data_IF_630646080482
#
_entry.id   IF_630646080482
#
_cell.length_a   1.000
_cell.length_b   1.000
_cell.length_c   1.000
_cell.angle_alpha   90.00
_cell.angle_beta   90.00
_cell.angle_gamma   90.00
#
_symmetry.space_group_name_H-M   'P 1'
#
loop_
_entity.id
_entity.type
_entity.pdbx_description
1 polymer ?
#
# COMPACT_ATOMS: atom_id res chain seq x y z
N UNK A 1 -3.21 -10.35 -69.09
CA UNK A 1 -4.17 -9.46 -68.05
C UNK A 1 -4.40 -10.11 -67.07
N UNK A 2 -3.43 -9.79 -65.96
CA UNK A 2 -3.27 -10.36 -64.64
C UNK A 2 -3.91 -9.20 -63.59
N UNK A 3 -5.23 -9.75 -62.57
CA UNK A 3 -5.80 -9.10 -61.64
C UNK A 3 -4.88 -9.43 -60.98
N UNK A 4 -4.22 -8.48 -60.33
CA UNK A 4 -3.55 -8.19 -59.08
C UNK A 4 -4.68 -7.93 -58.07
N UNK A 5 -5.01 -8.99 -56.84
CA UNK A 5 -6.09 -8.65 -56.14
C UNK A 5 -5.22 -8.13 -54.96
N UNK A 6 -5.39 -6.70 -53.84
CA UNK A 6 -4.84 -6.20 -52.73
C UNK A 6 -4.93 -6.85 -51.63
N UNK A 7 -4.39 -7.86 -51.42
CA UNK A 7 -3.86 -8.69 -50.21
C UNK A 7 -4.37 -7.65 -49.48
N UNK A 8 -5.25 -8.31 -48.08
CA UNK A 8 -5.19 -7.47 -47.10
C UNK A 8 -4.43 -7.35 -45.80
N UNK A 9 -3.70 -6.28 -46.29
CA UNK A 9 -2.70 -5.84 -45.27
C UNK A 9 -3.22 -6.28 -43.76
N UNK A 10 -2.97 -7.02 -42.68
CA UNK A 10 -2.99 -7.10 -41.07
C UNK A 10 -2.73 -5.60 -40.75
N UNK A 11 -4.01 -4.93 -39.97
CA UNK A 11 -3.91 -3.63 -39.21
C UNK A 11 -2.48 -3.71 -38.41
N UNK A 12 -1.73 -2.75 -39.28
CA UNK A 12 -0.97 -2.64 -38.75
C UNK A 12 -0.71 -1.71 -37.41
N UNK A 13 -0.98 -2.25 -35.70
CA UNK A 13 -1.06 -1.10 -35.27
C UNK A 13 0.43 -0.33 -34.80
N UNK A 14 0.19 0.53 -35.28
CA UNK A 14 1.59 1.99 -35.55
C UNK A 14 2.05 1.51 -33.90
N UNK A 15 3.75 0.68 -34.08
CA UNK A 15 3.82 0.57 -32.95
C UNK A 15 4.72 1.71 -32.49
N UNK A 16 4.79 2.74 -33.39
CA UNK A 16 5.30 4.02 -32.73
C UNK A 16 3.88 5.41 -32.29
N UNK A 17 3.89 4.33 -30.55
CA UNK A 17 2.90 4.97 -29.43
C UNK A 17 3.59 6.34 -29.17
N UNK A 18 3.67 6.98 -28.69
CA UNK A 18 3.46 8.24 -28.17
C UNK A 18 2.33 7.62 -27.11
N UNK A 19 1.23 7.63 -28.25
CA UNK A 19 -0.34 7.58 -27.22
C UNK A 19 0.16 6.34 -26.18
N UNK A 20 0.77 5.22 -26.18
CA UNK A 20 0.92 4.21 -25.42
C UNK A 20 1.41 4.61 -24.67
N UNK A 21 2.92 4.46 -24.51
CA UNK A 21 3.25 5.45 -23.42
C UNK A 21 2.74 6.30 -22.33
N UNK A 22 1.86 7.41 -23.15
CA UNK A 22 1.11 8.89 -22.73
C UNK A 22 -0.16 7.77 -21.40
N UNK A 23 -1.00 7.37 -22.81
CA UNK A 23 -2.14 6.52 -22.70
C UNK A 23 -2.31 5.42 -21.37
N UNK A 24 -0.87 4.52 -21.83
CA UNK A 24 -1.62 2.99 -21.01
C UNK A 24 0.01 2.97 -20.14
N UNK A 25 0.98 3.70 -20.18
CA UNK A 25 2.34 3.39 -19.15
C UNK A 25 2.43 4.82 -18.22
N UNK A 26 1.29 6.03 -18.57
CA UNK A 26 1.15 7.03 -17.92
C UNK A 26 2.59 7.59 -17.86
N UNK A 27 3.46 8.22 -19.11
CA UNK A 27 4.52 8.31 -19.29
C UNK A 27 5.78 7.95 -18.68
N UNK A 28 5.68 7.13 -17.77
CA UNK A 28 6.64 6.51 -16.94
C UNK A 28 7.55 5.16 -17.38
N UNK A 29 7.05 4.73 -18.96
CA UNK A 29 7.29 3.79 -19.06
C UNK A 29 7.48 3.61 -20.71
N UNK A 30 7.92 2.28 -21.27
CA UNK A 30 7.98 1.91 -23.02
C UNK A 30 7.30 0.86 -22.98
N UNK A 31 6.19 1.39 -23.96
CA UNK A 31 5.70 0.06 -24.62
C UNK A 31 6.21 -0.99 -25.23
N UNK A 32 6.20 -2.59 -25.11
CA UNK A 32 6.80 -4.00 -25.92
C UNK A 32 5.59 -5.23 -26.07
N UNK A 33 5.86 -5.18 -26.97
CA UNK A 33 5.02 -6.44 -27.47
C UNK A 33 4.98 -7.73 -26.27
N UNK A 34 4.48 -8.46 -26.12
CA UNK A 34 3.90 -9.13 -25.09
C UNK A 34 4.80 -10.77 -25.55
N UNK A 35 6.17 -11.23 -25.05
CA UNK A 35 6.62 -12.09 -25.74
C UNK A 35 6.07 -13.46 -25.68
N UNK A 36 5.71 -13.93 -26.56
CA UNK A 36 4.79 -15.31 -27.26
C UNK A 36 3.70 -14.78 -28.28
N UNK A 37 4.18 -13.44 -28.76
CA UNK A 37 2.91 -13.24 -30.33
C UNK A 37 1.51 -13.00 -29.74
N UNK A 38 1.00 -12.62 -28.56
CA UNK A 38 -0.21 -12.07 -28.09
C UNK A 38 -0.70 -10.62 -28.71
N UNK A 39 -1.95 -10.54 -29.00
CA UNK A 39 -2.22 -9.00 -29.27
C UNK A 39 -1.71 -7.67 -27.95
N UNK A 40 -1.41 -8.70 -26.38
CA UNK A 40 -0.96 -7.85 -24.98
C UNK A 40 0.33 -6.84 -25.00
N UNK A 41 0.16 -5.65 -24.91
CA UNK A 41 1.39 -4.84 -24.96
C UNK A 41 1.22 -4.66 -23.41
N UNK A 42 2.60 -4.62 -22.89
CA UNK A 42 3.29 -4.97 -21.80
C UNK A 42 4.17 -3.57 -21.93
N UNK A 43 3.91 -2.87 -20.73
CA UNK A 43 4.70 -1.28 -19.97
C UNK A 43 6.29 -2.20 -19.84
N UNK A 44 7.41 -1.91 -20.07
CA UNK A 44 8.28 -1.56 -19.24
C UNK A 44 8.47 -0.25 -18.97
N UNK A 45 8.37 -0.52 -17.30
CA UNK A 45 8.40 1.07 -16.32
C UNK A 45 10.31 1.16 -15.99
N UNK A 46 9.85 3.14 -15.91
CA UNK A 46 11.52 3.65 -15.91
C UNK A 46 11.69 3.40 -14.25
N UNK A 47 13.02 3.92 -14.21
CA UNK A 47 13.93 3.53 -13.07
C UNK A 47 12.72 3.99 -11.98
N UNK A 48 12.00 3.62 -10.81
CA UNK A 48 11.80 4.20 -9.83
C UNK A 48 9.78 4.11 -10.12
N UNK A 49 9.32 3.04 -10.96
CA UNK A 49 7.87 3.04 -11.10
C UNK A 49 7.52 1.60 -11.37
N UNK A 50 6.79 1.29 -11.12
CA UNK A 50 6.23 -0.49 -11.20
C UNK A 50 4.80 -0.41 -11.36
N UNK A 51 3.93 -1.66 -11.05
CA UNK A 51 2.85 -1.22 -11.52
C UNK A 51 2.39 -2.34 -12.62
N UNK A 52 1.36 -2.35 -13.41
CA UNK A 52 0.72 -2.65 -14.94
C UNK A 52 0.86 -2.06 -15.16
N UNK A 53 0.92 -0.70 -15.35
CA UNK A 53 0.88 0.98 -16.43
C UNK A 53 2.03 1.47 -15.23
N UNK A 54 2.53 1.42 -14.65
CA UNK A 54 3.72 2.46 -14.18
C UNK A 54 2.98 3.36 -13.33
N UNK A 55 1.95 2.63 -12.68
CA UNK A 55 1.46 3.79 -11.74
C UNK A 55 1.51 3.94 -10.64
N UNK A 56 2.78 2.49 -9.94
CA UNK A 56 3.15 2.53 -8.70
C UNK A 56 4.75 3.46 -8.04
N UNK A 57 5.05 4.46 -7.80
CA UNK A 57 6.50 4.21 -7.68
C UNK A 57 7.02 3.35 -6.78
N UNK A 58 8.35 2.69 -6.54
CA UNK A 58 8.78 2.31 -5.97
C UNK A 58 8.92 2.53 -4.41
N UNK A 59 9.07 3.95 -4.38
CA UNK A 59 9.15 4.85 -3.02
C UNK A 59 7.72 4.73 -2.43
N UNK A 60 6.68 5.18 -3.27
CA UNK A 60 5.35 5.29 -2.53
C UNK A 60 4.58 4.26 -2.25
N UNK A 61 5.24 2.43 -3.03
CA UNK A 61 5.11 1.39 -2.39
C UNK A 61 5.80 1.36 -1.13
N UNK A 62 6.58 2.32 -0.81
CA UNK A 62 7.71 1.79 0.51
C UNK A 62 6.48 3.32 1.83
N UNK A 63 6.53 4.03 0.78
CA UNK A 63 5.68 4.96 1.52
C UNK A 63 4.41 4.75 2.16
N UNK A 64 3.63 4.20 1.62
CA UNK A 64 2.76 3.45 2.46
C UNK A 64 2.63 2.75 3.24
N UNK A 65 3.14 1.27 3.54
CA UNK A 65 3.64 1.11 4.42
C UNK A 65 4.05 1.25 5.36
N UNK A 66 5.08 2.56 5.20
CA UNK A 66 5.70 3.35 6.18
C UNK A 66 4.65 3.95 7.19
N UNK A 67 3.72 4.69 6.43
CA UNK A 67 2.83 5.58 6.91
C UNK A 67 1.68 4.81 7.76
N UNK A 68 0.97 3.83 7.31
CA UNK A 68 0.31 2.29 7.97
C UNK A 68 0.96 1.85 8.91
N UNK A 69 2.58 2.24 9.28
CA UNK A 69 3.01 1.52 10.35
C UNK A 69 3.10 2.17 11.30
N UNK A 70 3.35 3.39 10.83
CA UNK A 70 3.52 4.75 11.85
C UNK A 70 1.78 4.67 12.61
N UNK A 71 1.43 5.09 11.98
CA UNK A 71 -0.05 5.16 12.47
C UNK A 71 -0.61 4.09 13.29
N UNK A 72 -0.30 2.92 12.72
CA UNK A 72 -0.56 1.59 13.98
C UNK A 72 0.25 1.47 14.87
N UNK A 73 1.38 1.98 15.16
CA UNK A 73 2.22 1.90 16.29
C UNK A 73 1.56 3.21 17.13
N UNK A 74 1.13 4.16 16.50
CA UNK A 74 0.69 5.35 17.35
C UNK A 74 -0.49 5.45 18.03
N UNK A 75 -1.07 4.46 17.25
CA UNK A 75 -2.53 4.13 17.86
C UNK A 75 -2.56 2.93 18.81
N UNK A 76 -1.49 2.28 18.91
CA UNK A 76 -1.30 1.08 19.81
C UNK A 76 -0.73 1.40 20.93
N UNK A 77 -0.06 2.65 21.02
CA UNK A 77 0.69 3.21 21.82
C UNK A 77 -0.61 3.94 22.89
N UNK A 78 -0.95 5.00 22.37
CA UNK A 78 -2.53 5.71 22.96
C UNK A 78 -2.96 4.68 23.47
N UNK A 79 -3.76 3.28 22.69
CA UNK A 79 -4.45 2.91 23.56
C UNK A 79 -4.45 1.69 24.66
N UNK A 80 -2.69 1.09 24.74
CA UNK A 80 -2.20 1.01 25.37
C UNK A 80 -1.41 1.87 26.62
N UNK A 81 -1.67 3.16 26.45
CA UNK A 81 -1.30 4.14 27.61
C UNK A 81 -2.41 4.54 28.31
N UNK A 82 -3.74 4.49 27.39
CA UNK A 82 -4.99 4.87 27.86
C UNK A 82 -5.55 3.33 29.19
N UNK A 83 -4.89 2.26 28.40
CA UNK A 83 -5.55 1.12 29.23
C UNK A 83 -4.82 1.08 30.51
N UNK A 84 -3.41 1.42 30.15
CA UNK A 84 -2.29 1.46 31.68
C UNK A 84 -2.69 2.50 32.48
N UNK A 85 -3.16 3.83 32.26
CA UNK A 85 -3.66 5.28 32.73
C UNK A 85 -4.83 4.27 33.58
N UNK A 86 -6.10 3.46 32.98
CA UNK A 86 -7.31 3.75 33.50
C UNK A 86 -6.98 2.21 34.77
N UNK A 87 -5.77 1.81 34.12
CA UNK A 87 -5.68 0.08 35.15
C UNK A 87 -5.03 0.87 36.38
N UNK A 88 -3.93 1.89 36.15
CA UNK A 88 -3.28 2.61 37.18
C UNK A 88 -4.84 3.02 38.45
N UNK A 89 -5.32 4.39 37.86
CA UNK A 89 -6.36 4.64 38.39
C UNK A 89 -7.85 3.56 38.78
N UNK A 90 -7.64 2.58 38.51
CA UNK A 90 -8.74 1.50 39.24
C UNK A 90 -7.66 0.82 40.00
N UNK A 91 -6.65 0.46 40.10
CA UNK A 91 -5.63 0.06 40.92
C UNK A 91 -5.24 0.69 42.08
N UNK A 92 -5.33 2.48 41.79
CA UNK A 92 -4.96 3.19 43.10
C UNK A 92 -6.49 3.30 43.77
N UNK A 93 -7.90 3.57 42.92
CA UNK A 93 -9.18 2.83 44.32
C UNK A 93 -8.86 1.90 44.86
N UNK A 94 -8.40 0.18 43.90
CA UNK A 94 -8.76 -1.14 44.98
C UNK A 94 -7.36 -0.51 46.19
N UNK A 95 -5.91 0.06 46.01
CA UNK A 95 -5.53 0.04 46.53
C UNK A 95 -5.74 0.34 47.89
N UNK A 96 -6.22 1.89 47.73
CA UNK A 96 -6.96 2.34 48.91
C UNK A 96 -7.83 1.78 50.06
N UNK A 97 -8.55 1.06 48.92
CA UNK A 97 -9.38 0.08 49.56
C UNK A 97 -8.83 -0.88 50.42
N UNK A 98 -8.21 -1.62 50.15
CA UNK A 98 -7.18 -2.48 50.27
C UNK A 98 -5.98 -2.01 51.65
N UNK A 99 -5.64 -0.99 51.83
CA UNK A 99 -4.62 -0.51 52.86
C UNK A 99 -5.69 0.06 53.92
N UNK A 100 -6.98 0.92 53.53
CA UNK A 100 -7.89 0.84 54.43
C UNK A 100 -8.38 -0.62 55.40
N UNK A 101 -9.01 -1.49 54.64
CA UNK A 101 -9.27 -3.03 55.30
C UNK A 101 -8.53 -3.65 56.31
N UNK A 102 -6.55 -3.52 55.80
CA UNK A 102 -5.74 -3.78 56.14
C UNK A 102 -5.25 -3.00 57.74
N UNK A 103 -5.67 -1.80 57.86
CA UNK A 103 -5.81 -0.74 58.92
C UNK A 103 -6.56 -0.98 59.81
N UNK A 104 -7.92 -1.26 59.65
CA UNK A 104 -8.74 -1.34 60.00
C UNK A 104 -8.66 -2.57 60.80
N UNK A 105 -8.32 -3.93 60.22
CA UNK A 105 -7.90 -5.11 61.00
C UNK A 105 -6.99 -5.04 61.93
N UNK A 106 -5.17 -4.39 61.79
CA UNK A 106 -4.78 -3.70 62.80
C UNK A 106 -5.07 -3.44 64.02
N UNK A 107 -6.68 -2.68 64.11
CA UNK A 107 -6.71 -1.77 64.69
C UNK A 107 -8.05 -2.27 65.76
N UNK A 108 -8.50 -3.63 65.41
CA UNK A 108 -9.09 -4.09 65.88
C UNK A 108 -8.90 -5.97 66.73
N UNK A 109 -7.60 -5.72 66.22
CA UNK A 109 -6.92 -6.82 67.21
C UNK A 109 -6.36 -6.19 68.29
#
# INVERSE_FOLDING_TARGET
MTTSFPVPQPRGIDFSLPTCRETRCNDHGTCMSQPGGGTGLVCSCDLGYQGEFCEDTVNGALSLPLTLSVLAVIFGVILVAFFIAKMRQKQKKRNRKHQAAKQGYNIAV
#
